data_IF_892154059813
#
_entry.id   IF_892154059813
#
_cell.length_a   1.000
_cell.length_b   1.000
_cell.length_c   1.000
_cell.angle_alpha   90.00
_cell.angle_beta   90.00
_cell.angle_gamma   90.00
#
_symmetry.space_group_name_H-M   'P 1'
#
loop_
_entity.id
_entity.type
_entity.pdbx_description
1 polymer ?
#
# COMPACT_ATOMS: atom_id res chain seq x y z
N UNK A 1 -11.05 20.74 16.33
CA UNK A 1 -11.56 19.55 15.40
C UNK A 1 -11.37 18.12 16.42
N UNK A 2 -12.02 17.48 16.67
CA UNK A 2 -12.25 16.59 17.92
C UNK A 2 -11.49 15.31 17.32
N UNK A 3 -10.74 14.76 18.11
CA UNK A 3 -10.02 12.77 18.12
C UNK A 3 -11.19 12.07 17.41
N UNK A 4 -12.69 12.10 17.81
CA UNK A 4 -13.53 11.29 17.14
C UNK A 4 -13.58 11.45 15.78
N UNK A 5 -13.24 12.47 15.41
CA UNK A 5 -13.55 12.48 13.68
C UNK A 5 -12.14 11.89 13.15
N UNK A 6 -10.80 11.82 14.22
CA UNK A 6 -9.91 10.77 13.20
C UNK A 6 -10.28 9.78 13.20
N UNK A 7 -11.29 8.70 13.46
CA UNK A 7 -11.36 7.46 14.43
C UNK A 7 -12.13 6.93 13.29
N UNK A 8 -12.92 7.00 12.11
CA UNK A 8 -13.54 6.05 11.62
C UNK A 8 -14.01 5.68 10.03
N UNK A 9 -12.20 5.79 9.21
CA UNK A 9 -12.03 5.18 8.08
C UNK A 9 -11.45 4.06 7.49
N UNK A 10 -10.42 3.09 8.72
CA UNK A 10 -9.07 2.28 8.15
C UNK A 10 -10.72 1.13 8.06
N UNK A 11 -11.34 0.75 8.85
CA UNK A 11 -12.60 0.40 8.80
C UNK A 11 -13.20 0.38 7.53
N UNK A 12 -12.92 1.07 6.65
CA UNK A 12 -14.09 1.55 5.77
C UNK A 12 -13.81 0.89 4.17
N UNK A 13 -13.02 -0.47 3.92
CA UNK A 13 -12.52 -1.51 2.84
C UNK A 13 -12.90 -2.60 3.53
N UNK A 14 -12.14 -3.59 4.52
CA UNK A 14 -12.57 -4.88 5.15
C UNK A 14 -14.01 -4.54 6.51
N UNK A 15 -14.11 -2.99 6.72
CA UNK A 15 -15.05 -3.35 7.75
C UNK A 15 -15.84 -2.51 6.92
N UNK A 16 -16.26 -1.85 5.76
CA UNK A 16 -17.50 -1.38 5.17
C UNK A 16 -18.35 -2.58 4.23
N UNK A 17 -17.34 -3.50 3.91
CA UNK A 17 -18.04 -4.70 3.44
C UNK A 17 -18.05 -5.71 4.52
N UNK A 18 -17.66 -5.71 6.09
CA UNK A 18 -17.88 -6.24 7.51
C UNK A 18 -18.92 -5.51 8.13
N UNK A 19 -19.15 -3.94 8.52
CA UNK A 19 -20.50 -3.24 8.85
C UNK A 19 -21.34 -2.95 8.13
N UNK A 20 -21.16 -2.99 6.73
CA UNK A 20 -22.30 -2.80 5.67
C UNK A 20 -22.94 -4.15 5.05
N UNK A 21 -22.78 -4.80 5.84
CA UNK A 21 -23.54 -6.69 5.75
C UNK A 21 -23.53 -6.80 6.96
N UNK A 22 -22.96 -6.47 8.12
CA UNK A 22 -23.62 -6.42 9.50
C UNK A 22 -24.41 -5.20 9.97
N UNK A 23 -24.61 -3.69 9.59
CA UNK A 23 -25.52 -2.94 10.14
C UNK A 23 -26.93 -3.41 9.12
N UNK A 24 -26.90 -4.08 8.17
CA UNK A 24 -28.02 -4.28 7.24
C UNK A 24 -28.66 -5.46 8.03
N UNK A 25 -27.55 -6.14 8.81
CA UNK A 25 -28.29 -7.81 9.49
C UNK A 25 -28.71 -6.81 10.76
N UNK A 26 -28.17 -5.94 11.54
CA UNK A 26 -28.88 -5.18 12.98
C UNK A 26 -29.90 -4.14 12.73
N UNK A 27 -29.94 -3.58 11.47
CA UNK A 27 -31.11 -2.51 11.38
C UNK A 27 -32.29 -2.65 11.62
N UNK A 28 -32.38 -4.87 11.15
CA UNK A 28 -33.80 -5.39 11.41
C UNK A 28 -34.01 -5.98 12.69
N UNK A 29 -33.48 -5.29 13.71
CA UNK A 29 -34.20 -5.70 15.10
C UNK A 29 -33.47 -6.91 15.75
N UNK A 30 -33.37 -6.46 17.41
CA UNK A 30 -32.74 -8.08 18.01
C UNK A 30 -33.73 -9.26 17.79
N UNK A 31 -33.37 -10.42 17.80
CA UNK A 31 -33.35 -11.48 17.81
C UNK A 31 -33.78 -11.53 19.53
N UNK A 32 -35.10 -11.46 19.98
CA UNK A 32 -35.42 -11.59 21.46
C UNK A 32 -35.69 -12.97 21.41
N UNK A 33 -35.12 -14.31 21.71
CA UNK A 33 -34.90 -15.70 21.96
C UNK A 33 -36.25 -15.60 23.06
N UNK A 34 -36.48 -14.18 24.09
CA UNK A 34 -37.15 -14.44 25.61
C UNK A 34 -38.47 -14.39 25.37
N UNK A 35 -39.06 -13.35 23.91
CA UNK A 35 -40.53 -13.22 24.21
C UNK A 35 -41.33 -13.86 23.32
N UNK A 36 -40.64 -14.91 22.51
CA UNK A 36 -41.73 -15.30 21.53
C UNK A 36 -41.96 -17.34 21.88
N UNK A 37 -41.85 -17.41 23.21
CA UNK A 37 -41.89 -18.89 23.79
C UNK A 37 -43.23 -19.20 24.28
N UNK A 38 -43.97 -17.88 24.32
CA UNK A 38 -45.07 -18.27 25.05
C UNK A 38 -46.61 -17.87 24.67
N UNK A 39 -47.06 -17.43 23.32
CA UNK A 39 -47.86 -16.81 22.44
C UNK A 39 -48.24 -16.78 21.41
N UNK A 40 -47.58 -17.81 20.73
CA UNK A 40 -48.01 -18.28 19.83
C UNK A 40 -48.31 -20.15 19.31
N UNK A 41 -49.46 -20.91 20.24
CA UNK A 41 -49.36 -22.08 19.77
C UNK A 41 -50.54 -22.30 18.91
N UNK A 42 -51.25 -21.45 18.06
CA UNK A 42 -52.07 -21.22 17.18
C UNK A 42 -52.51 -20.53 15.75
N UNK A 43 -51.00 -19.76 15.32
CA UNK A 43 -51.08 -19.21 13.97
C UNK A 43 -49.93 -20.12 13.17
N UNK A 44 -50.52 -20.40 12.15
CA UNK A 44 -49.86 -21.75 10.98
C UNK A 44 -49.12 -20.47 10.50
N UNK A 45 -47.79 -21.26 9.52
CA UNK A 45 -46.19 -20.65 8.79
C UNK A 45 -46.89 -19.25 7.79
N UNK A 46 -47.64 -17.94 8.17
CA UNK A 46 -47.14 -16.91 7.53
C UNK A 46 -45.89 -16.73 7.42
N UNK A 47 -44.84 -16.87 6.47
CA UNK A 47 -43.69 -16.31 6.09
C UNK A 47 -43.51 -15.02 6.52
N UNK A 48 -43.05 -13.82 7.64
CA UNK A 48 -43.07 -12.85 8.02
C UNK A 48 -42.52 -12.17 6.93
N UNK A 49 -42.25 -10.76 7.00
CA UNK A 49 -42.20 -9.68 5.67
C UNK A 49 -40.57 -9.39 5.73
N UNK A 50 -39.74 -10.36 6.70
CA UNK A 50 -38.84 -10.21 6.13
C UNK A 50 -37.98 -11.51 5.16
N UNK A 51 -38.69 -12.43 4.91
CA UNK A 51 -38.60 -13.73 4.35
C UNK A 51 -37.83 -14.31 2.74
N UNK A 52 -37.41 -13.30 2.16
CA UNK A 52 -36.70 -12.59 0.95
C UNK A 52 -36.15 -11.57 0.47
N UNK A 53 -35.33 -11.02 1.20
CA UNK A 53 -34.23 -10.27 0.59
C UNK A 53 -33.61 -10.82 -0.07
N UNK A 54 -33.10 -10.96 -1.53
CA UNK A 54 -32.07 -11.93 -1.93
C UNK A 54 -30.91 -10.84 -1.78
N UNK A 55 -29.72 -10.70 -1.07
CA UNK A 55 -28.38 -10.00 -1.41
C UNK A 55 -27.90 -10.83 -2.61
N UNK A 56 -27.14 -9.61 -3.04
CA UNK A 56 -26.26 -9.77 -4.23
C UNK A 56 -25.50 -10.85 -3.58
N UNK A 57 -24.45 -11.86 -4.77
CA UNK A 57 -23.60 -13.03 -4.12
C UNK A 57 -22.53 -12.06 -2.94
N UNK A 58 -22.15 -11.60 -3.50
CA UNK A 58 -20.90 -10.46 -2.77
C UNK A 58 -21.23 -10.42 -1.45
N UNK A 59 -22.55 -9.55 -1.24
CA UNK A 59 -22.77 -9.94 0.23
C UNK A 59 -23.37 -11.10 1.00
N UNK A 60 -24.07 -11.95 0.03
CA UNK A 60 -24.44 -12.73 0.66
C UNK A 60 -23.07 -14.10 1.08
N UNK A 61 -22.24 -14.29 0.55
CA UNK A 61 -21.11 -14.83 1.14
C UNK A 61 -20.47 -14.21 2.28
N UNK A 62 -19.86 -13.00 2.01
CA UNK A 62 -19.61 -11.97 2.79
C UNK A 62 -20.42 -12.77 4.52
N UNK A 63 -21.61 -12.34 4.18
CA UNK A 63 -22.47 -13.08 5.56
C UNK A 63 -22.21 -14.57 6.10
N UNK A 64 -22.57 -15.55 5.13
CA UNK A 64 -22.12 -16.92 5.26
C UNK A 64 -21.06 -17.10 5.73
N UNK A 65 -19.41 -15.93 5.44
CA UNK A 65 -18.25 -16.13 6.39
C UNK A 65 -18.29 -15.96 7.71
N UNK A 66 -19.46 -14.49 8.03
CA UNK A 66 -19.56 -14.15 9.92
C UNK A 66 -20.17 -15.31 10.76
N UNK A 67 -20.94 -16.28 9.70
CA UNK A 67 -21.57 -17.16 10.28
C UNK A 67 -20.02 -18.49 10.82
N UNK A 68 -19.16 -18.49 9.67
CA UNK A 68 -18.41 -19.37 9.98
C UNK A 68 -17.60 -19.09 11.21
N UNK A 69 -16.79 -17.68 11.29
CA UNK A 69 -16.65 -17.01 12.43
C UNK A 69 -17.01 -17.15 13.65
N UNK A 70 -18.17 -16.91 13.90
CA UNK A 70 -19.50 -17.18 14.61
C UNK A 70 -19.01 -18.83 15.37
N UNK A 71 -19.48 -19.62 14.13
CA UNK A 71 -19.19 -20.99 14.49
C UNK A 71 -18.44 -21.91 15.18
N UNK A 72 -17.29 -20.95 14.75
CA UNK A 72 -15.75 -21.17 15.48
C UNK A 72 -15.26 -20.45 17.00
N UNK A 73 -16.52 -19.60 17.64
CA UNK A 73 -16.60 -18.08 18.74
C UNK A 73 -15.32 -17.88 18.43
N UNK A 74 -14.83 -17.27 17.51
CA UNK A 74 -13.54 -16.06 17.40
C UNK A 74 -14.63 -14.64 17.07
N UNK A 75 -15.37 -15.12 16.84
CA UNK A 75 -16.34 -13.36 16.48
C UNK A 75 -16.09 -12.37 17.08
N UNK A 76 -16.35 -12.60 18.80
CA UNK A 76 -16.26 -11.40 19.87
C UNK A 76 -14.56 -11.03 19.69
N UNK A 77 -13.93 -11.86 19.99
CA UNK A 77 -12.50 -11.54 19.97
C UNK A 77 -11.89 -10.81 19.13
N UNK A 78 -12.06 -10.86 17.51
CA UNK A 78 -12.12 -10.41 16.33
C UNK A 78 -12.40 -8.83 16.41
N UNK A 79 -13.75 -8.91 16.75
CA UNK A 79 -14.29 -7.71 16.85
C UNK A 79 -13.79 -7.02 18.41
N UNK A 80 -12.95 -7.75 19.28
CA UNK A 80 -12.12 -7.29 20.17
C UNK A 80 -10.58 -6.47 19.66
N UNK A 81 -10.48 -7.45 18.84
CA UNK A 81 -8.65 -6.75 18.61
C UNK A 81 -9.39 -5.75 17.43
N UNK A 82 -10.35 -6.06 16.59
CA UNK A 82 -10.96 -4.51 15.62
C UNK A 82 -10.91 -3.61 16.28
N UNK A 83 -11.51 -3.39 17.58
CA UNK A 83 -11.89 -2.38 18.02
C UNK A 83 -10.36 -1.65 18.86
N UNK A 84 -9.64 -2.33 19.58
CA UNK A 84 -8.19 -1.95 20.19
C UNK A 84 -7.92 -1.50 18.78
N UNK A 85 -7.39 -2.33 17.65
CA UNK A 85 -6.80 -1.60 16.89
C UNK A 85 -7.59 -0.03 15.93
N UNK A 86 -8.63 0.11 16.31
CA UNK A 86 -9.71 1.55 15.73
C UNK A 86 -9.10 2.53 16.88
N UNK A 87 -9.03 2.29 18.77
CA UNK A 87 -8.36 2.77 19.24
C UNK A 87 -6.58 3.01 19.29
N UNK A 88 -6.22 2.63 18.24
CA UNK A 88 -4.41 2.61 17.79
C UNK A 88 -3.89 1.95 18.84
N UNK A 89 -4.70 0.71 19.86
CA UNK A 89 -3.94 0.06 21.18
C UNK A 89 -3.52 -1.44 20.34
N UNK A 90 -2.57 -1.07 18.73
CA UNK A 90 -2.07 -2.04 18.24
C UNK A 90 -1.12 -3.44 18.65
N UNK A 91 -0.66 -3.12 19.73
CA UNK A 91 -0.36 -4.12 20.73
C UNK A 91 -1.35 -5.07 21.54
N UNK A 92 -2.63 -4.49 21.34
CA UNK A 92 -3.76 -5.08 22.17
C UNK A 92 -4.57 -6.19 21.03
N UNK A 93 -4.48 -5.00 19.85
CA UNK A 93 -5.08 -5.98 18.21
C UNK A 93 -4.51 -7.14 17.98
N UNK A 94 -3.13 -6.85 18.25
CA UNK A 94 -2.31 -8.06 17.85
C UNK A 94 -1.97 -8.98 18.61
N UNK A 95 -2.68 -8.68 20.16
CA UNK A 95 -2.76 -10.34 21.06
C UNK A 95 -4.25 -11.08 20.85
N UNK A 96 -5.18 -10.23 20.76
CA UNK A 96 -6.24 -10.29 20.39
C UNK A 96 -6.46 -11.17 19.23
N UNK A 97 -6.01 -10.89 17.96
CA UNK A 97 -6.03 -12.20 16.76
C UNK A 97 -4.97 -13.31 17.13
N UNK A 98 -3.73 -12.89 17.68
CA UNK A 98 -2.92 -14.07 18.57
C UNK A 98 -4.11 -15.49 18.98
N UNK A 99 -4.79 -14.61 20.04
CA UNK A 99 -5.48 -15.44 20.84
C UNK A 99 -6.53 -16.45 19.92
N UNK A 100 -7.38 -15.45 18.98
CA UNK A 100 -8.01 -16.13 18.35
C UNK A 100 -7.55 -16.98 17.13
N UNK A 101 -6.22 -16.65 17.06
CA UNK A 101 -5.86 -17.46 16.24
C UNK A 101 -5.11 -19.10 16.62
N UNK A 102 -4.95 -18.85 18.20
CA UNK A 102 -5.00 -20.07 18.93
C UNK A 102 -6.17 -21.07 18.81
N UNK A 103 -7.10 -20.81 18.57
CA UNK A 103 -8.60 -21.04 18.92
C UNK A 103 -8.95 -21.97 17.46
N UNK A 104 -8.59 -21.37 16.21
CA UNK A 104 -8.75 -22.14 15.23
C UNK A 104 -7.57 -22.09 14.09
N UNK A 105 -6.41 -22.61 14.66
CA UNK A 105 -5.12 -23.22 14.25
C UNK A 105 -5.19 -24.54 12.97
N UNK A 106 -6.33 -25.23 12.88
CA UNK A 106 -6.28 -26.39 12.07
C UNK A 106 -7.26 -26.00 11.02
N UNK A 107 -8.10 -24.83 11.44
CA UNK A 107 -8.97 -24.47 10.10
C UNK A 107 -8.84 -23.51 9.34
N UNK A 108 -7.84 -24.09 8.16
CA UNK A 108 -6.86 -23.13 7.06
C UNK A 108 -7.88 -21.55 6.73
N UNK A 109 -8.81 -21.56 6.55
CA UNK A 109 -9.57 -20.65 6.03
C UNK A 109 -9.48 -19.81 6.64
N UNK A 110 -9.96 -19.78 8.29
CA UNK A 110 -10.48 -18.75 9.65
C UNK A 110 -8.72 -18.19 9.78
N UNK A 111 -8.43 -19.19 9.83
CA UNK A 111 -6.54 -19.19 10.32
C UNK A 111 -6.16 -17.75 9.42
N UNK A 112 -6.26 -18.41 7.81
CA UNK A 112 -5.43 -17.40 6.92
C UNK A 112 -6.13 -15.63 7.11
N UNK A 113 -7.28 -15.52 7.07
CA UNK A 113 -8.51 -14.52 7.51
C UNK A 113 -7.54 -13.87 8.81
N UNK A 114 -7.46 -14.11 9.63
CA UNK A 114 -7.01 -13.79 11.03
C UNK A 114 -5.63 -13.43 10.89
N UNK A 115 -4.40 -14.09 9.88
CA UNK A 115 -3.09 -13.81 9.65
C UNK A 115 -3.14 -12.33 8.58
N UNK A 116 -4.03 -12.41 7.77
CA UNK A 116 -4.09 -11.23 7.03
C UNK A 116 -4.56 -10.05 7.59
N UNK A 117 -5.44 -10.33 9.11
CA UNK A 117 -5.65 -9.23 9.72
C UNK A 117 -4.14 -8.87 10.55
N UNK A 118 -3.51 -9.84 10.95
CA UNK A 118 -2.51 -9.40 11.45
C UNK A 118 -1.50 -9.01 11.05
N UNK A 119 -1.57 -9.35 9.50
CA UNK A 119 -0.32 -8.27 8.78
C UNK A 119 -0.96 -6.70 8.81
N UNK A 120 -1.87 -6.87 8.13
CA UNK A 120 -2.52 -5.36 7.92
C UNK A 120 -1.97 -4.56 9.00
N UNK A 121 -2.54 -5.27 10.82
CA UNK A 121 -2.21 -4.29 12.03
C UNK A 121 -0.76 -4.02 11.93
N UNK A 122 -0.08 -4.84 11.19
CA UNK A 122 1.67 -4.77 11.52
C UNK A 122 1.74 -3.86 10.48
N UNK A 123 1.04 -3.72 9.48
CA UNK A 123 1.56 -2.30 8.42
C UNK A 123 1.33 -1.39 8.55
N UNK A 124 0.19 -1.25 9.74
CA UNK A 124 -0.22 0.31 9.86
C UNK A 124 0.79 0.70 11.24
N UNK A 125 1.00 -0.52 11.81
CA UNK A 125 2.10 -0.30 12.99
C UNK A 125 3.48 0.17 12.86
N UNK A 126 3.93 -0.06 10.86
CA UNK A 126 5.18 0.52 10.75
C UNK A 126 6.48 -0.43 11.39
N UNK A 127 5.37 -2.19 11.33
CA UNK A 127 6.52 -3.19 11.55
C UNK A 127 6.83 -4.35 10.67
N UNK A 128 7.43 -3.23 9.59
CA UNK A 128 7.87 -4.39 8.20
C UNK A 128 8.53 -5.30 8.57
N UNK A 129 9.07 -5.71 9.69
CA UNK A 129 10.21 -7.29 9.72
C UNK A 129 8.50 -8.04 10.36
N UNK A 130 7.65 -7.93 11.10
CA UNK A 130 6.53 -8.33 11.37
C UNK A 130 6.09 -8.76 10.68
N UNK A 131 5.51 -8.19 9.76
CA UNK A 131 4.52 -8.17 8.26
C UNK A 131 5.11 -9.19 7.35
N UNK A 132 6.13 -9.32 7.27
CA UNK A 132 6.86 -10.25 6.53
C UNK A 132 6.98 -11.52 6.94
N UNK A 133 7.30 -11.66 8.36
CA UNK A 133 7.51 -12.83 9.26
C UNK A 133 6.00 -13.55 9.05
N UNK A 134 4.97 -12.75 9.39
CA UNK A 134 3.38 -13.36 9.06
C UNK A 134 3.33 -13.49 8.39
N UNK A 135 3.25 -12.61 7.17
CA UNK A 135 2.92 -13.34 5.89
C UNK A 135 3.65 -14.39 5.16
N UNK A 136 5.09 -15.07 5.53
CA UNK A 136 5.80 -15.65 5.27
C UNK A 136 5.34 -16.87 6.00
N UNK A 137 4.83 -17.03 7.26
CA UNK A 137 4.59 -17.95 7.51
C UNK A 137 2.95 -18.42 7.05
N UNK A 138 1.90 -17.25 6.81
CA UNK A 138 0.56 -17.68 6.42
C UNK A 138 0.80 -18.31 5.06
N UNK A 139 1.50 -17.84 3.94
CA UNK A 139 1.88 -18.36 2.48
C UNK A 139 1.01 -19.70 2.38
N UNK A 140 1.98 -20.51 2.77
CA UNK A 140 1.74 -22.02 2.42
C UNK A 140 -0.13 -22.13 2.78
N UNK A 141 -0.68 -21.61 3.92
CA UNK A 141 -1.89 -21.88 4.20
C UNK A 141 -2.89 -21.15 3.19
N UNK A 142 -2.31 -19.57 2.75
CA UNK A 142 -3.19 -18.94 1.74
C UNK A 142 -2.97 -19.87 0.13
N UNK A 143 -1.89 -20.74 -0.05
CA UNK A 143 -1.79 -21.51 -0.98
C UNK A 143 -2.81 -22.44 -1.14
N UNK A 144 -3.04 -23.12 0.04
CA UNK A 144 -4.00 -24.33 0.07
C UNK A 144 -4.95 -23.77 -0.12
N UNK A 145 -5.48 -22.51 0.52
CA UNK A 145 -6.52 -22.16 0.51
C UNK A 145 -6.69 -21.86 -0.88
N UNK A 146 -6.03 -21.35 -1.62
CA UNK A 146 -6.41 -21.15 -3.29
C UNK A 146 -5.98 -22.48 -4.19
N UNK A 147 -5.82 -23.39 -3.81
CA UNK A 147 -6.03 -24.77 -4.38
C UNK A 147 -7.22 -25.33 -3.94
N UNK A 148 -8.19 -25.39 -2.46
CA UNK A 148 -9.10 -25.89 -2.28
C UNK A 148 -10.58 -26.18 -2.65
N UNK A 149 -10.40 -24.85 -4.07
CA UNK A 149 -11.27 -25.00 -4.90
C UNK A 149 -12.72 -24.10 -4.22
N UNK A 150 -13.66 -24.53 -4.32
CA UNK A 150 -15.49 -23.58 -4.49
C UNK A 150 -15.37 -22.68 -3.35
N UNK A 151 -14.69 -22.90 -2.08
CA UNK A 151 -14.43 -21.79 -1.20
C UNK A 151 -13.66 -20.43 -1.51
N UNK A 152 -13.01 -20.46 -2.56
CA UNK A 152 -12.02 -18.97 -2.51
C UNK A 152 -13.00 -17.74 -3.06
N UNK A 153 -14.08 -18.47 -3.55
CA UNK A 153 -15.52 -17.69 -4.18
C UNK A 153 -15.72 -16.37 -2.90
N UNK A 154 -15.64 -16.80 -1.54
CA UNK A 154 -15.45 -15.68 -0.46
C UNK A 154 -14.87 -14.26 -0.91
N UNK A 155 -15.40 -14.02 -0.75
CA UNK A 155 -14.78 -12.15 -0.95
C UNK A 155 -13.40 -12.34 0.07
N UNK A 156 -13.91 -11.89 1.11
CA UNK A 156 -12.82 -12.34 2.36
C UNK A 156 -11.38 -13.51 2.08
N UNK A 157 -11.55 -14.27 1.64
CA UNK A 157 -10.91 -15.19 1.38
C UNK A 157 -9.76 -14.35 -0.02
N UNK A 158 -10.87 -14.31 -0.86
CA UNK A 158 -9.73 -13.21 -2.07
C UNK A 158 -8.97 -12.27 -1.42
N UNK A 159 -9.54 -11.58 -0.58
CA UNK A 159 -9.08 -9.94 0.06
C UNK A 159 -7.32 -10.74 1.31
N UNK A 160 -8.10 -11.62 1.53
CA UNK A 160 -6.67 -12.68 2.66
C UNK A 160 -5.59 -13.16 2.24
N UNK A 161 -5.99 -13.28 0.67
CA UNK A 161 -4.88 -14.30 -0.21
C UNK A 161 -4.32 -12.79 -0.57
N UNK A 162 -4.63 -12.02 -1.47
CA UNK A 162 -3.87 -10.62 -1.45
C UNK A 162 -3.25 -9.54 -0.32
N UNK A 163 -3.65 -9.57 0.89
CA UNK A 163 -2.97 -8.93 1.77
C UNK A 163 -1.79 -10.23 2.25
N UNK A 164 -1.66 -11.36 1.49
CA UNK A 164 -0.72 -11.94 2.54
C UNK A 164 0.67 -11.98 1.36
N UNK A 165 -0.08 -11.61 0.02
CA UNK A 165 1.06 -11.39 -1.19
C UNK A 165 1.80 -10.70 -1.31
N UNK A 166 0.84 -9.11 -1.16
CA UNK A 166 0.99 -8.21 -1.13
C UNK A 166 2.87 -7.96 -0.32
N UNK A 167 2.85 -8.03 0.82
CA UNK A 167 4.24 -7.92 1.31
C UNK A 167 5.24 -8.64 0.90
N UNK A 168 4.54 -9.89 0.80
CA UNK A 168 6.02 -10.93 0.37
C UNK A 168 6.91 -10.47 -1.30
N UNK A 169 5.53 -9.41 -2.30
CA UNK A 169 6.04 -9.24 -3.29
C UNK A 169 6.55 -7.83 -3.73
N UNK A 170 5.99 -6.93 -2.51
CA UNK A 170 6.51 -5.77 -2.58
C UNK A 170 7.72 -5.48 -2.07
N UNK A 171 7.71 -6.28 -0.55
CA UNK A 171 8.35 -5.08 0.59
C UNK A 171 9.17 -6.55 0.73
N UNK A 172 9.26 -7.49 0.23
CA UNK A 172 10.37 -8.64 1.23
C UNK A 172 11.93 -8.77 0.22
N UNK A 173 12.41 -8.09 0.26
CA UNK A 173 13.42 -8.06 -0.15
C UNK A 173 14.21 -9.42 0.27
N UNK A 174 14.93 -10.36 -0.66
CA UNK A 174 15.69 -11.38 -0.38
C UNK A 174 14.98 -12.56 -0.59
N UNK A 175 13.26 -12.29 -0.55
CA UNK A 175 12.52 -13.36 -0.78
C UNK A 175 12.82 -14.62 -1.37
N UNK A 176 13.10 -15.48 -1.30
CA UNK A 176 13.26 -16.48 -2.17
C UNK A 176 12.01 -17.26 -3.14
N UNK A 177 12.92 -17.74 -4.01
CA UNK A 177 12.37 -18.32 -5.33
C UNK A 177 11.04 -19.20 -5.52
N UNK A 178 10.86 -20.08 -4.20
CA UNK A 178 9.86 -21.15 -3.98
C UNK A 178 8.93 -19.75 -3.68
N UNK A 179 9.37 -18.93 -2.64
CA UNK A 179 8.42 -18.20 -2.15
C UNK A 179 7.39 -17.24 -3.08
N UNK A 180 8.28 -16.83 -3.63
CA UNK A 180 8.01 -15.70 -5.08
C UNK A 180 6.87 -16.65 -6.48
N UNK A 181 7.43 -17.96 -6.09
CA UNK A 181 6.50 -18.79 -7.21
C UNK A 181 5.27 -18.94 -6.69
N UNK A 182 5.31 -19.81 -5.29
CA UNK A 182 3.79 -19.82 -4.44
C UNK A 182 2.88 -18.27 -4.69
N UNK A 183 3.64 -17.38 -4.19
CA UNK A 183 3.06 -15.98 -4.12
C UNK A 183 2.64 -15.77 -5.29
N UNK A 184 3.21 -15.86 -6.66
CA UNK A 184 2.63 -15.83 -7.77
C UNK A 184 0.90 -16.52 -7.93
N UNK A 185 1.23 -18.13 -8.09
CA UNK A 185 0.24 -18.41 -8.07
C UNK A 185 -0.92 -18.17 -7.07
N UNK A 186 -0.68 -17.93 -5.92
CA UNK A 186 -1.78 -17.19 -5.35
C UNK A 186 -2.74 -16.03 -5.37
N UNK A 187 -1.86 -15.12 -5.71
CA UNK A 187 -2.68 -14.24 -6.91
C UNK A 187 -3.01 -14.71 -8.10
N UNK A 188 -2.33 -15.59 -8.89
CA UNK A 188 -3.09 -15.51 -9.91
C UNK A 188 -4.60 -16.10 -9.71
N UNK A 189 -4.63 -17.08 -8.24
CA UNK A 189 -5.94 -17.68 -7.98
C UNK A 189 -7.12 -16.73 -7.66
N UNK A 190 -6.46 -15.80 -6.25
CA UNK A 190 -7.16 -14.61 -6.09
C UNK A 190 -7.87 -13.75 -7.39
N UNK A 191 -7.16 -13.70 -8.41
CA UNK A 191 -7.63 -12.64 -9.66
C UNK A 191 -8.83 -13.37 -10.22
N UNK A 192 -8.71 -14.77 -10.32
CA UNK A 192 -9.39 -15.62 -11.41
C UNK A 192 -11.00 -15.67 -10.66
N UNK A 193 -10.64 -16.03 -9.24
CA UNK A 193 -11.89 -15.70 -8.35
C UNK A 193 -12.95 -14.85 -8.06
N UNK A 194 -11.54 -13.37 -7.97
CA UNK A 194 -12.60 -12.13 -8.41
C UNK A 194 -13.54 -11.64 -9.22
N UNK A 195 -12.53 -12.28 -10.55
CA UNK A 195 -13.26 -12.43 -11.84
C UNK A 195 -14.59 -12.94 -11.63
N UNK A 196 -14.48 -14.53 -11.64
CA UNK A 196 -15.70 -15.39 -11.55
C UNK A 196 -16.62 -15.10 -10.11
N UNK A 197 -16.72 -14.46 -9.72
CA UNK A 197 -17.56 -13.71 -8.83
C UNK A 197 -18.15 -12.37 -9.12
N UNK A 198 -17.29 -11.65 -9.62
CA UNK A 198 -17.65 -10.64 -10.95
C UNK A 198 -18.91 -10.80 -11.50
N UNK A 199 -18.20 -11.93 -12.33
CA UNK A 199 -19.15 -12.56 -13.07
C UNK A 199 -20.97 -12.80 -12.72
N UNK A 200 -20.57 -13.32 -11.49
CA UNK A 200 -21.94 -13.49 -10.66
C UNK A 200 -22.80 -12.69 -10.41
N UNK A 201 -22.07 -11.63 -9.52
CA UNK A 201 -22.14 -9.91 -9.63
C UNK A 201 -23.40 -9.32 -10.51
N UNK A 202 -22.62 -9.07 -11.50
CA UNK A 202 -23.43 -9.04 -12.91
C UNK A 202 -24.17 -9.66 -13.43
N UNK A 203 -24.33 -10.77 -13.22
CA UNK A 203 -26.03 -11.47 -13.70
C UNK A 203 -26.63 -11.45 -12.56
N UNK A 204 -26.11 -11.14 -11.31
CA UNK A 204 -27.59 -10.93 -10.20
C UNK A 204 -27.91 -9.95 -10.70
N UNK A 205 -26.55 -8.89 -10.55
CA UNK A 205 -27.52 -7.10 -10.88
C UNK A 205 -28.92 -7.24 -12.17
N UNK A 206 -28.04 -7.80 -13.10
CA UNK A 206 -29.17 -7.45 -14.69
C UNK A 206 -30.46 -8.43 -14.22
N UNK A 207 -30.65 -9.45 -13.59
CA UNK A 207 -31.31 -10.20 -13.39
C UNK A 207 -32.41 -9.81 -12.24
N UNK A 208 -31.63 -8.76 -11.21
CA UNK A 208 -32.55 -7.73 -10.21
C UNK A 208 -33.08 -6.46 -10.52
N UNK A 209 -32.74 -6.19 -11.54
CA UNK A 209 -32.97 -4.94 -12.24
C UNK A 209 -31.82 -3.95 -10.70
N UNK A 210 -30.74 -4.14 -10.29
CA UNK A 210 -30.01 -3.63 -9.31
C UNK A 210 -29.00 -2.90 -9.50
N UNK A 211 -29.03 -1.35 -9.98
CA UNK A 211 -27.68 -0.60 -9.98
C UNK A 211 -26.98 -0.60 -8.49
N UNK A 212 -27.47 -1.13 -7.30
CA UNK A 212 -26.61 -0.74 -6.31
C UNK A 212 -25.76 -2.06 -6.43
N UNK A 213 -25.54 -2.89 -7.29
CA UNK A 213 -24.41 -3.67 -7.72
C UNK A 213 -23.38 -2.97 -7.68
N UNK A 214 -23.07 -2.27 -8.33
CA UNK A 214 -22.61 -1.49 -9.17
C UNK A 214 -20.87 -1.19 -8.61
N UNK A 215 -20.92 -0.88 -7.37
CA UNK A 215 -20.30 -0.73 -6.44
C UNK A 215 -19.54 -1.99 -6.02
N UNK A 216 -20.00 -3.02 -6.22
CA UNK A 216 -19.70 -4.39 -5.86
C UNK A 216 -19.16 -5.45 -6.79
N UNK A 217 -19.20 -4.95 -8.70
CA UNK A 217 -18.66 -5.05 -9.65
C UNK A 217 -17.34 -4.60 -9.76
N UNK A 218 -17.35 -3.02 -9.22
CA UNK A 218 -16.38 -2.41 -9.08
C UNK A 218 -15.14 -2.54 -8.17
N UNK A 219 -15.25 -3.34 -7.02
CA UNK A 219 -14.34 -3.35 -6.07
C UNK A 219 -13.71 -4.74 -6.74
N UNK A 220 -14.78 -5.67 -7.36
CA UNK A 220 -14.38 -6.94 -7.63
C UNK A 220 -13.16 -6.63 -8.84
N UNK A 221 -13.74 -5.56 -9.25
CA UNK A 221 -12.72 -5.82 -10.92
C UNK A 221 -11.79 -5.02 -9.93
N UNK A 222 -11.36 -4.11 -9.70
CA UNK A 222 -10.05 -3.48 -8.89
C UNK A 222 -9.02 -4.43 -7.95
N UNK A 223 -10.27 -5.90 -7.26
CA UNK A 223 -9.13 -6.78 -6.43
C UNK A 223 -8.64 -7.25 -8.11
N UNK A 224 -9.03 -7.94 -8.73
CA UNK A 224 -8.80 -9.06 -9.63
C UNK A 224 -7.74 -8.35 -10.17
N UNK A 225 -7.79 -6.85 -10.21
CA UNK A 225 -6.71 -5.83 -11.03
C UNK A 225 -5.05 -6.04 -10.52
N UNK A 226 -5.50 -5.85 -9.07
CA UNK A 226 -4.61 -5.99 -8.13
C UNK A 226 -3.90 -7.23 -8.65
N UNK A 227 -4.57 -8.06 -8.03
CA UNK A 227 -4.17 -9.67 -7.97
C UNK A 227 -3.32 -10.07 -9.23
N UNK A 228 -3.65 -9.49 -10.71
CA UNK A 228 -2.99 -9.42 -11.29
C UNK A 228 -1.94 -8.66 -11.66
N UNK A 229 -1.90 -7.59 -10.76
CA UNK A 229 -0.41 -7.14 -10.87
C UNK A 229 0.58 -7.65 -9.72
N UNK A 230 0.15 -8.08 -8.78
CA UNK A 230 0.68 -9.03 -8.33
C UNK A 230 1.03 -10.36 -8.93
N UNK A 231 0.95 -10.57 -9.51
CA UNK A 231 1.23 -12.20 -9.76
C UNK A 231 1.80 -11.51 -10.85
N UNK A 232 1.84 -10.75 -11.52
CA UNK A 232 3.21 -10.33 -12.76
C UNK A 232 4.27 -9.67 -11.93
N UNK A 233 4.03 -8.80 -10.98
CA UNK A 233 5.31 -8.36 -10.48
C UNK A 233 6.51 -9.55 -9.69
N UNK A 234 5.51 -10.46 -9.09
CA UNK A 234 6.22 -11.80 -8.61
C UNK A 234 6.67 -12.18 -9.53
N UNK A 235 6.35 -12.33 -10.64
CA UNK A 235 7.02 -12.90 -11.54
C UNK A 235 7.92 -12.23 -12.26
N UNK A 236 8.17 -10.91 -12.43
CA UNK A 236 9.09 -10.08 -12.28
C UNK A 236 10.09 -10.26 -11.61
N UNK A 237 10.04 -10.40 -10.28
CA UNK A 237 10.96 -10.79 -8.82
C UNK A 237 11.88 -11.71 -9.77
N UNK A 238 10.94 -13.33 -9.97
CA UNK A 238 11.40 -14.57 -10.53
C UNK A 238 12.41 -14.48 -11.73
N UNK A 239 12.46 -13.15 -12.01
CA UNK A 239 13.75 -12.70 -13.52
C UNK A 239 12.58 -12.85 -14.64
N UNK A 240 11.62 -13.47 -14.60
CA UNK A 240 10.45 -13.75 -16.07
C UNK A 240 9.67 -11.97 -16.10
N UNK A 241 10.66 -10.76 -16.54
CA UNK A 241 9.92 -9.56 -16.62
C UNK A 241 9.42 -9.77 -18.26
N UNK A 242 9.98 -10.37 -18.70
CA UNK A 242 9.35 -10.43 -20.50
C UNK A 242 8.09 -10.87 -20.54
N UNK A 243 7.27 -11.52 -19.28
CA UNK A 243 6.14 -12.00 -19.35
C UNK A 243 4.89 -11.00 -18.30
N UNK A 244 6.08 -10.40 -17.28
CA UNK A 244 5.34 -9.54 -16.16
C UNK A 244 5.11 -8.71 -17.23
N UNK A 245 5.75 -7.67 -18.02
CA UNK A 245 5.77 -6.59 -17.96
C UNK A 245 4.00 -6.06 -19.30
N UNK A 246 4.18 -7.41 -20.25
CA UNK A 246 2.59 -7.14 -20.69
C UNK A 246 1.27 -7.13 -20.14
N UNK A 247 1.10 -7.94 -19.17
CA UNK A 247 0.35 -8.21 -17.93
C UNK A 247 -0.04 -6.95 -17.15
N UNK A 248 1.61 -6.05 -16.59
CA UNK A 248 0.97 -4.87 -15.85
C UNK A 248 0.84 -3.73 -16.98
N UNK A 249 1.13 -4.28 -17.96
CA UNK A 249 0.23 -3.35 -18.86
C UNK A 249 -0.75 -3.38 -19.20
N UNK A 250 -1.98 -4.52 -19.75
CA UNK A 250 -3.09 -4.72 -19.40
C UNK A 250 -3.77 -4.71 -18.40
N UNK A 251 -2.89 -4.56 -16.70
CA UNK A 251 -3.81 -4.35 -15.78
C UNK A 251 -3.80 -2.57 -15.64
N UNK A 252 -3.06 -1.85 -16.36
CA UNK A 252 -2.64 -0.57 -16.52
C UNK A 252 -4.12 -0.03 -17.14
N UNK A 253 -4.03 -0.65 -18.72
CA UNK A 253 -4.73 -0.05 -19.65
C UNK A 253 -6.45 -0.64 -19.25
N UNK A 254 -6.87 -1.56 -18.48
CA UNK A 254 -8.27 -2.44 -17.93
C UNK A 254 -8.49 -1.65 -16.44
N UNK A 255 -7.36 -0.64 -16.22
CA UNK A 255 -7.36 -0.12 -14.58
C UNK A 255 -8.83 1.01 -14.87
N UNK A 256 -10.16 0.57 -13.95
CA UNK A 256 -11.42 1.79 -13.93
C UNK A 256 -11.19 2.41 -12.57
N UNK A 257 -10.12 2.43 -11.81
CA UNK A 257 -10.36 3.46 -10.36
C UNK A 257 -8.61 3.28 -10.29
N UNK A 258 -8.51 4.48 -9.79
CA UNK A 258 -7.30 4.70 -9.32
C UNK A 258 -6.47 4.09 -8.43
N UNK A 259 -7.34 3.48 -7.49
CA UNK A 259 -6.52 2.23 -6.75
C UNK A 259 -5.68 0.95 -7.24
N UNK A 260 -6.30 0.56 -8.14
CA UNK A 260 -5.96 -0.39 -8.89
C UNK A 260 -5.14 0.05 -10.29
N UNK A 261 -5.01 1.41 -11.00
CA UNK A 261 -4.31 2.05 -11.57
C UNK A 261 -2.94 1.85 -11.03
N UNK A 262 -3.19 2.89 -9.87
CA UNK A 262 -1.83 3.35 -9.23
C UNK A 262 -0.85 2.15 -8.59
N UNK A 263 -1.60 1.31 -8.52
CA UNK A 263 -1.02 -0.21 -8.12
C UNK A 263 -0.40 -0.90 -9.04
N UNK A 264 -1.17 -0.72 -10.57
CA UNK A 264 -0.64 -1.21 -11.32
C UNK A 264 0.84 -0.70 -11.72
N UNK A 265 0.95 0.74 -12.26
CA UNK A 265 1.65 1.75 -12.40
C UNK A 265 2.56 1.51 -11.40
N UNK A 266 2.71 1.73 -10.38
CA UNK A 266 3.82 1.26 -9.58
C UNK A 266 4.78 -0.12 -10.14
N UNK A 267 3.77 -1.13 -9.82
CA UNK A 267 3.86 -2.37 -10.30
C UNK A 267 5.83 -2.61 -11.44
N UNK A 268 4.45 -2.31 -12.82
CA UNK A 268 4.97 -1.08 -13.77
C UNK A 268 6.62 -0.43 -13.84
N UNK A 269 6.10 0.45 -13.31
CA UNK A 269 7.43 1.11 -13.10
C UNK A 269 8.43 0.63 -12.65
N UNK A 270 8.71 0.31 -10.87
CA UNK A 270 9.12 -0.80 -10.53
C UNK A 270 10.34 -1.75 -11.30
N UNK A 271 9.19 -2.60 -12.28
CA UNK A 271 9.29 -3.74 -13.01
C UNK A 271 10.53 -3.20 -14.13
N UNK A 272 9.95 -1.91 -14.98
CA UNK A 272 10.52 -1.14 -15.70
C UNK A 272 12.36 -0.71 -15.15
N UNK A 273 11.77 0.00 -14.30
CA UNK A 273 13.23 0.20 -13.58
C UNK A 273 14.78 -1.04 -13.44
N UNK A 274 13.51 -1.82 -13.07
CA UNK A 274 15.00 -3.35 -13.38
C UNK A 274 15.32 -3.71 -14.59
N UNK A 275 14.34 -3.74 -15.45
CA UNK A 275 15.01 -3.46 -16.80
C UNK A 275 15.53 -2.59 -17.49
N UNK A 276 16.19 -1.69 -16.92
CA UNK A 276 16.57 -0.46 -17.74
C UNK A 276 15.94 0.24 -18.17
N UNK A 277 14.45 0.08 -18.33
CA UNK A 277 13.57 0.68 -19.04
C UNK A 277 13.13 2.52 -18.56
N UNK A 278 14.59 2.91 -18.80
CA UNK A 278 14.44 4.56 -17.79
C UNK A 278 13.26 5.48 -17.98
N UNK A 279 12.91 5.53 -19.34
CA UNK A 279 12.56 6.74 -19.70
C UNK A 279 10.47 5.89 -19.83
N UNK A 280 10.24 4.87 -20.05
CA UNK A 280 9.02 4.19 -20.02
C UNK A 280 8.86 3.84 -18.25
N UNK A 281 9.82 3.33 -17.15
CA UNK A 281 9.77 4.11 -15.93
C UNK A 281 9.57 5.16 -15.21
N UNK A 282 10.08 5.86 -15.70
CA UNK A 282 9.98 7.28 -15.46
C UNK A 282 7.93 8.19 -15.50
N UNK A 283 7.83 7.70 -16.84
CA UNK A 283 7.04 7.71 -17.35
C UNK A 283 5.02 6.89 -16.27
N UNK A 284 6.02 5.55 -16.09
CA UNK A 284 4.43 4.79 -15.31
C UNK A 284 4.95 5.35 -13.79
N UNK A 285 5.98 5.85 -13.19
CA UNK A 285 5.98 6.21 -12.12
C UNK A 285 5.38 7.77 -11.79
N UNK A 286 5.49 8.38 -12.94
CA UNK A 286 5.05 9.83 -12.95
C UNK A 286 3.48 9.40 -12.94
N UNK A 287 3.11 8.88 -13.76
CA UNK A 287 1.35 8.50 -13.27
C UNK A 287 0.99 7.81 -12.73
N UNK A 288 1.70 6.99 -11.97
CA UNK A 288 1.56 6.35 -10.71
C UNK A 288 1.35 6.91 -9.76
N UNK A 289 1.86 8.54 -9.50
CA UNK A 289 2.03 9.23 -8.47
C UNK A 289 0.60 9.79 -8.70
N UNK A 290 0.85 10.56 -9.56
CA UNK A 290 -0.94 11.09 -10.17
C UNK A 290 -1.96 10.00 -9.30
N UNK A 291 -1.80 8.93 -9.73
CA UNK A 291 -3.34 7.85 -9.29
C UNK A 291 -3.44 7.69 -8.11
N UNK A 292 -1.53 7.16 -7.12
CA UNK A 292 -1.63 7.32 -6.03
C UNK A 292 -2.12 8.46 -5.23
N UNK A 293 -1.99 9.62 -5.40
CA UNK A 293 -2.03 10.52 -4.99
C UNK A 293 -3.84 10.98 -4.56
N UNK A 294 -4.88 11.10 -5.88
CA UNK A 294 -6.00 11.15 -5.91
C UNK A 294 -6.53 9.86 -5.17
N UNK A 295 -5.79 8.22 -5.02
CA UNK A 295 -6.73 7.64 -4.00
C UNK A 295 -5.58 8.43 -2.40
N UNK A 296 -4.54 8.66 -2.02
CA UNK A 296 -4.58 9.59 -0.69
C UNK A 296 -5.19 10.51 -0.28
N UNK A 297 -5.86 11.12 -1.75
CA UNK A 297 -6.76 12.39 -1.28
C UNK A 297 -8.58 12.00 -0.99
N UNK A 298 -8.45 11.01 -2.06
CA UNK A 298 -10.08 10.40 -1.58
C UNK A 298 -10.43 10.03 -0.27
N UNK A 299 -9.04 9.00 0.34
CA UNK A 299 -8.85 8.85 1.94
C UNK A 299 -8.58 9.99 2.93
N UNK A 300 -7.75 11.13 2.41
CA UNK A 300 -7.53 11.74 3.33
C UNK A 300 -7.07 11.44 4.54
N UNK A 301 -6.79 11.76 5.60
CA UNK A 301 -6.32 11.91 7.01
C UNK A 301 -6.27 10.29 7.41
N UNK A 302 -7.24 9.08 6.75
CA UNK A 302 -7.46 7.92 6.77
C UNK A 302 -6.71 6.81 5.89
N UNK A 303 -5.78 7.13 4.97
CA UNK A 303 -4.85 6.42 4.05
C UNK A 303 -4.62 5.14 4.72
N UNK A 304 -4.76 4.53 3.79
CA UNK A 304 -3.61 2.80 4.20
C UNK A 304 -2.36 3.08 4.00
N UNK A 305 -1.86 2.71 5.19
CA UNK A 305 -0.13 2.47 5.20
C UNK A 305 0.76 2.39 3.95
N UNK A 306 0.40 1.54 3.29
CA UNK A 306 0.13 0.49 1.82
C UNK A 306 0.55 1.97 0.71
N UNK A 307 -0.38 2.90 0.83
CA UNK A 307 -0.38 3.79 -0.37
C UNK A 307 0.59 4.87 0.17
N UNK A 308 0.24 5.42 1.22
CA UNK A 308 1.56 5.89 1.68
C UNK A 308 3.46 6.01 1.62
N UNK A 309 3.43 4.34 1.63
CA UNK A 309 4.65 3.66 1.74
C UNK A 309 4.96 3.59 -0.09
N UNK A 310 4.02 3.02 -0.52
CA UNK A 310 3.71 3.40 -2.22
C UNK A 310 4.53 4.70 -3.07
N UNK A 311 3.70 5.67 -2.47
CA UNK A 311 3.90 6.90 -2.91
C UNK A 311 5.07 7.57 -2.91
N UNK A 312 5.61 7.32 -1.35
CA UNK A 312 7.42 7.46 -1.02
C UNK A 312 8.29 6.60 -1.69
N UNK A 313 8.15 5.47 -1.79
CA UNK A 313 9.05 4.65 -3.09
C UNK A 313 8.73 4.73 -4.19
N UNK A 314 7.66 5.21 -4.83
CA UNK A 314 7.42 5.85 -5.96
C UNK A 314 8.07 7.27 -6.25
N UNK A 315 8.04 8.00 -5.33
CA UNK A 315 8.86 9.23 -5.46
C UNK A 315 10.24 9.40 -5.55
N UNK A 316 10.86 7.73 -4.48
CA UNK A 316 12.29 7.71 -4.27
C UNK A 316 12.96 6.65 -5.54
N UNK A 317 11.94 6.12 -6.29
CA UNK A 317 12.18 5.22 -7.69
C UNK A 317 12.48 6.06 -9.03
N UNK A 318 11.97 7.25 -8.70
CA UNK A 318 11.31 8.26 -9.82
C UNK A 318 12.62 9.25 -9.51
N UNK A 319 12.99 9.16 -8.30
CA UNK A 319 14.29 10.41 -7.78
C UNK A 319 15.26 9.74 -8.45
N UNK A 320 15.32 8.21 -8.45
CA UNK A 320 16.71 7.31 -8.66
C UNK A 320 16.95 7.44 -10.18
N UNK A 321 15.73 7.63 -11.29
CA UNK A 321 16.21 7.69 -12.72
C UNK A 321 16.63 8.91 -13.28
N UNK A 322 16.46 10.29 -12.23
CA UNK A 322 16.54 11.33 -12.96
C UNK A 322 17.43 12.53 -11.60
N UNK A 323 18.84 12.07 -11.89
CA UNK A 323 19.61 12.91 -11.03
C UNK A 323 19.31 14.13 -10.46
N UNK A 324 18.69 15.10 -11.10
CA UNK A 324 17.90 16.34 -10.89
C UNK A 324 17.10 15.92 -9.67
N UNK A 325 16.04 15.41 -9.95
CA UNK A 325 14.98 14.57 -8.95
C UNK A 325 15.37 14.06 -8.13
N UNK A 326 16.52 13.78 -7.80
CA UNK A 326 17.23 12.48 -6.59
C UNK A 326 18.04 13.81 -5.31
N UNK A 327 18.11 14.82 -6.55
CA UNK A 327 19.02 16.00 -5.66
C UNK A 327 17.75 17.05 -5.19
N UNK A 328 16.47 16.91 -5.61
CA UNK A 328 15.56 17.90 -4.61
C UNK A 328 14.93 17.21 -4.03
N UNK A 329 14.71 15.50 -4.35
CA UNK A 329 14.40 14.42 -2.76
C UNK A 329 15.21 14.84 -2.53
N UNK A 330 16.50 14.49 -2.14
CA UNK A 330 17.25 14.71 -0.77
C UNK A 330 17.15 16.25 0.00
N UNK A 331 17.00 17.16 -0.81
CA UNK A 331 16.72 18.45 -0.36
C UNK A 331 15.66 18.53 0.74
N UNK A 332 14.13 17.78 0.25
CA UNK A 332 12.86 17.50 0.67
C UNK A 332 13.30 16.68 1.58
N UNK A 333 14.02 15.94 2.05
CA UNK A 333 13.88 14.89 2.89
C UNK A 333 15.10 15.79 4.35
N UNK A 334 15.44 16.66 3.36
CA UNK A 334 16.77 17.43 4.54
C UNK A 334 15.95 18.65 5.35
N UNK A 335 14.61 19.10 4.25
CA UNK A 335 13.87 20.22 4.98
C UNK A 335 12.97 19.44 6.24
N UNK A 336 12.90 18.76 5.96
CA UNK A 336 11.79 17.94 6.92
C UNK A 336 12.33 17.14 7.99
N UNK A 337 13.43 17.26 8.06
CA UNK A 337 14.45 16.26 9.16
C UNK A 337 14.17 14.81 9.38
N UNK A 338 13.75 14.32 7.87
CA UNK A 338 13.77 12.83 7.46
C UNK A 338 14.98 12.23 6.82
N UNK A 339 16.08 12.33 7.14
CA UNK A 339 17.06 12.24 6.33
C UNK A 339 17.26 10.66 6.68
N UNK A 340 17.48 10.30 8.29
CA UNK A 340 16.78 8.69 8.78
C UNK A 340 16.28 7.77 7.24
N UNK A 341 15.36 8.25 6.73
CA UNK A 341 14.83 7.48 5.89
C UNK A 341 15.19 7.00 4.83
N UNK A 342 17.04 7.43 4.63
CA UNK A 342 17.68 7.19 3.26
C UNK A 342 18.05 5.50 3.36
N UNK A 343 17.62 4.55 2.14
CA UNK A 343 18.39 3.15 2.58
C UNK A 343 19.70 3.39 2.80
N UNK A 344 20.55 4.58 2.41
CA UNK A 344 22.40 4.93 2.27
C UNK A 344 22.52 5.22 3.59
N UNK A 345 21.61 5.21 4.89
CA UNK A 345 21.95 5.57 6.35
C UNK A 345 22.24 3.93 6.84
N UNK A 346 22.62 3.25 5.93
CA UNK A 346 23.13 1.51 7.00
C UNK A 346 24.24 2.37 8.03
N UNK A 347 23.77 2.19 9.33
CA UNK A 347 23.92 2.22 10.56
C UNK A 347 25.39 3.18 10.85
N UNK A 348 26.00 3.95 9.82
CA UNK A 348 27.15 4.71 10.13
C UNK A 348 27.31 5.60 9.04
N UNK A 349 26.76 7.01 9.71
CA UNK A 349 26.46 8.04 9.55
C UNK A 349 27.13 9.31 8.76
N UNK A 350 28.08 8.61 7.61
CA UNK A 350 28.45 9.55 6.60
C UNK A 350 27.91 9.01 5.38
N UNK A 351 27.49 8.36 4.71
CA UNK A 351 27.06 8.19 3.76
C UNK A 351 26.06 8.62 2.97
N UNK A 352 25.03 9.79 2.95
CA UNK A 352 24.14 10.28 2.64
C UNK A 352 24.75 11.51 1.78
N UNK A 353 25.92 12.50 2.38
CA UNK A 353 26.72 13.41 1.70
C UNK A 353 27.28 12.71 0.44
N UNK A 354 28.26 11.40 0.38
CA UNK A 354 28.13 11.14 -0.94
C UNK A 354 27.23 11.25 -1.62
N UNK A 355 26.22 9.83 -2.18
CA UNK A 355 25.04 10.10 -2.49
C UNK A 355 24.84 11.06 -3.04
N UNK A 356 24.22 12.28 -2.12
CA UNK A 356 23.96 13.51 -2.70
C UNK A 356 24.73 13.95 -3.80
N UNK A 357 26.20 14.24 -3.22
CA UNK A 357 27.14 14.65 -4.03
C UNK A 357 27.44 14.27 -5.23
N UNK A 358 27.61 13.12 -5.46
CA UNK A 358 27.68 12.19 -7.10
C UNK A 358 26.33 12.33 -7.63
N UNK A 359 24.70 12.28 -7.19
CA UNK A 359 23.47 13.27 -7.78
C UNK A 359 23.66 14.69 -8.42
N UNK A 360 24.13 15.08 -7.54
CA UNK A 360 24.69 16.65 -8.14
C UNK A 360 25.28 16.70 -9.19
N UNK A 361 26.58 16.01 -9.12
CA UNK A 361 27.57 16.06 -9.97
C UNK A 361 26.73 15.32 -11.62
N UNK A 362 26.00 14.18 -11.13
CA UNK A 362 25.46 13.34 -12.08
C UNK A 362 24.45 14.48 -13.15
N UNK A 363 23.68 15.11 -12.34
CA UNK A 363 22.34 15.99 -12.74
C UNK A 363 23.46 17.50 -13.42
N UNK A 364 24.91 18.17 -13.12
CA UNK A 364 25.42 19.13 -13.56
C UNK A 364 26.12 18.83 -15.14
N UNK A 365 26.16 17.35 -14.67
CA UNK A 365 26.82 16.62 -16.31
C UNK A 365 26.07 16.35 -17.42
N UNK A 366 24.48 16.07 -16.89
CA UNK A 366 23.49 15.59 -17.87
C UNK A 366 23.03 17.31 -18.65
N UNK A 367 23.54 18.11 -18.18
CA UNK A 367 22.88 19.46 -18.83
C UNK A 367 21.20 19.77 -17.75
N UNK A 368 20.50 18.94 -17.37
CA UNK A 368 19.22 18.81 -17.04
C UNK A 368 19.23 19.47 -15.58
N UNK A 369 19.57 20.67 -15.46
CA UNK A 369 19.33 21.72 -14.10
C UNK A 369 17.79 22.06 -14.14
N UNK A 370 17.30 21.96 -15.03
CA UNK A 370 15.46 22.42 -15.11
C UNK A 370 14.64 21.44 -13.56
N UNK A 371 15.54 20.56 -13.25
CA UNK A 371 14.50 19.42 -12.74
C UNK A 371 14.47 20.31 -11.40
N UNK A 372 15.56 21.30 -11.12
CA UNK A 372 15.82 21.66 -9.38
C UNK A 372 15.44 22.72 -9.42
N UNK A 373 14.64 23.42 -10.41
CA UNK A 373 13.93 25.18 -10.16
C UNK A 373 12.74 24.95 -9.85
N UNK A 374 11.47 23.24 -9.99
CA UNK A 374 10.97 23.40 -9.34
C UNK A 374 10.16 23.33 -7.66
N UNK A 375 11.22 22.87 -7.13
CA UNK A 375 11.22 22.69 -5.67
C UNK A 375 11.17 23.77 -4.80
N UNK A 376 10.58 25.06 -5.20
CA UNK A 376 10.96 26.32 -4.46
C UNK A 376 12.19 26.92 -4.45
N UNK A 377 13.12 26.61 -4.87
CA UNK A 377 14.06 27.44 -4.81
C UNK A 377 14.08 28.82 -6.36
N UNK A 378 13.86 30.15 -5.54
CA UNK A 378 13.54 31.09 -6.41
C UNK A 378 14.97 31.60 -6.47
N UNK A 379 15.47 31.95 -8.12
CA UNK A 379 15.99 32.54 -8.82
C UNK A 379 17.54 32.22 -8.23
N UNK A 380 18.09 31.94 -10.08
CA UNK A 380 19.63 31.71 -10.08
C UNK A 380 20.57 30.96 -9.62
N UNK A 381 20.34 29.77 -10.56
CA UNK A 381 21.42 28.88 -11.06
C UNK A 381 22.15 29.49 -12.19
N UNK A 382 23.12 30.66 -11.75
CA UNK A 382 23.90 31.32 -12.52
C UNK A 382 25.23 30.67 -12.38
N UNK A 383 25.52 30.07 -13.64
CA UNK A 383 26.94 29.41 -14.22
C UNK A 383 28.10 28.01 -13.99
N UNK A 384 27.29 26.88 -14.39
CA UNK A 384 27.61 26.14 -14.89
C UNK A 384 29.12 26.52 -15.49
N UNK A 385 30.27 27.14 -14.93
CA UNK A 385 31.25 27.15 -15.59
C UNK A 385 32.13 25.90 -15.81
N UNK A 386 32.35 25.00 -16.82
CA UNK A 386 33.15 23.94 -16.68
C UNK A 386 34.89 24.69 -17.32
N UNK A 387 35.32 24.90 -16.02
CA UNK A 387 36.98 24.54 -16.12
C UNK A 387 36.90 23.63 -15.57
N UNK A 388 36.90 22.38 -16.19
CA UNK A 388 37.78 21.12 -15.32
C UNK A 388 38.05 21.20 -13.71
N UNK A 389 37.05 21.00 -13.07
CA UNK A 389 37.31 20.27 -11.72
C UNK A 389 36.00 20.82 -10.75
N UNK A 390 35.42 21.54 -10.71
CA UNK A 390 34.70 22.61 -10.05
C UNK A 390 33.37 22.29 -10.31
N UNK A 391 31.97 21.69 -9.91
CA UNK A 391 31.04 21.89 -9.99
C UNK A 391 30.15 23.11 -8.97
N UNK A 392 30.35 24.23 -9.33
CA UNK A 392 29.21 25.02 -8.40
C UNK A 392 27.88 24.66 -8.30
N UNK A 393 27.08 24.09 -6.91
CA UNK A 393 25.65 24.47 -7.17
C UNK A 393 25.68 25.38 -6.55
N UNK A 394 25.01 26.06 -6.01
CA UNK A 394 24.05 27.22 -5.67
C UNK A 394 22.12 26.68 -4.95
N UNK A 395 22.16 26.24 -3.96
CA UNK A 395 21.05 25.80 -3.92
C UNK A 395 20.09 26.52 -2.46
N UNK A 396 18.76 26.92 -2.92
CA UNK A 396 18.09 28.46 -2.50
C UNK A 396 17.18 27.65 -1.77
N UNK A 397 16.73 27.64 -0.45
CA UNK A 397 15.77 27.22 0.29
C UNK A 397 14.83 28.22 1.09
N UNK A 398 13.85 28.83 0.79
CA UNK A 398 13.09 30.15 0.86
C UNK A 398 14.26 31.36 1.97
N UNK A 399 13.18 31.90 2.17
CA UNK A 399 13.78 33.32 3.04
C UNK A 399 14.75 33.11 3.77
N UNK A 400 14.01 31.74 4.75
CA UNK A 400 14.88 32.02 6.42
C UNK A 400 15.91 30.54 6.05
N UNK A 401 15.98 29.57 5.18
CA UNK A 401 17.02 29.01 5.26
C UNK A 401 18.46 29.29 4.42
N UNK A 402 19.76 28.93 4.88
CA UNK A 402 20.57 29.14 4.10
C UNK A 402 21.01 28.15 3.22
N UNK A 403 21.69 29.03 1.66
CA UNK A 403 21.92 28.18 1.06
C UNK A 403 22.71 27.20 0.87
N UNK A 404 22.73 26.25 0.36
CA UNK A 404 24.20 25.26 0.03
C UNK A 404 24.86 25.30 -1.14
N UNK A 405 26.37 25.65 -0.91
CA UNK A 405 26.86 25.93 -2.08
C UNK A 405 28.00 24.77 -2.01
N UNK A 406 27.31 23.58 -3.40
CA UNK A 406 28.42 22.76 -3.40
C UNK A 406 29.79 22.98 -4.86
N UNK A 407 30.67 23.02 -4.00
CA UNK A 407 32.32 23.06 -5.34
C UNK A 407 33.11 21.68 -4.96
N UNK A 408 33.36 21.24 -6.03
CA UNK A 408 34.32 19.79 -6.14
C UNK A 408 33.85 18.72 -4.80
N UNK A 409 34.64 18.24 -3.93
CA UNK A 409 34.37 17.50 -2.50
C UNK A 409 33.73 18.76 -1.76
N UNK A 410 33.27 19.56 -1.66
CA UNK A 410 33.15 20.45 -0.19
C UNK A 410 31.95 21.13 -0.51
N UNK A 411 30.66 21.10 0.49
CA UNK A 411 29.37 21.00 0.81
C UNK A 411 29.83 22.40 1.95
N UNK A 412 29.40 23.42 1.32
CA UNK A 412 29.44 24.46 2.49
C UNK A 412 28.20 24.75 2.18
N UNK A 413 27.45 25.51 3.50
CA UNK A 413 26.67 26.61 4.30
C UNK A 413 26.57 28.07 4.09
N UNK A 414 25.97 29.01 3.68
CA UNK A 414 26.17 29.83 2.87
C UNK A 414 25.06 30.38 4.35
N UNK A 415 25.21 31.82 4.79
CA UNK A 415 24.45 32.62 5.67
C UNK A 415 24.37 33.86 5.31
N UNK A 416 23.38 34.81 4.91
CA UNK A 416 23.34 35.96 4.57
C UNK A 416 23.24 36.97 5.41
N UNK A 417 24.80 38.00 4.92
CA UNK A 417 24.68 38.74 5.90
C UNK A 417 24.70 40.20 5.25
N UNK A 418 24.53 40.90 5.88
CA UNK A 418 24.58 43.03 5.01
C UNK A 418 25.63 42.83 4.40
N UNK A 419 26.88 42.22 3.75
CA UNK A 419 27.56 42.37 2.64
C UNK A 419 27.83 41.54 1.85
N UNK A 420 26.25 40.50 2.02
CA UNK A 420 26.17 39.54 0.46
C UNK A 420 25.93 38.09 1.75
N UNK A 421 26.29 36.80 0.68
CA UNK A 421 26.94 35.56 1.34
C UNK A 421 27.88 35.41 2.25
N UNK A 422 28.42 34.50 3.13
CA UNK A 422 28.85 34.10 3.80
C UNK A 422 29.10 32.96 3.84
N UNK A 423 30.04 31.73 3.66
CA UNK A 423 30.20 30.77 4.28
C UNK A 423 30.53 30.62 5.39
N UNK A 424 29.25 29.64 6.36
CA UNK A 424 30.01 30.08 7.82
C UNK A 424 29.82 28.65 7.69
N UNK A 425 29.93 27.47 7.16
CA UNK A 425 30.29 25.83 7.53
C UNK A 425 30.90 25.46 6.44
N UNK A 426 32.35 24.53 6.06
CA UNK A 426 32.69 23.80 5.41
C UNK A 426 33.55 22.49 5.61
N UNK A 427 32.90 21.70 5.08
CA UNK A 427 33.38 20.48 5.19
C UNK A 427 33.60 19.75 3.87
N UNK A 428 34.84 19.16 4.02
CA UNK A 428 35.32 18.24 2.93
C UNK A 428 34.92 17.07 2.75
N UNK A 429 34.43 16.00 1.90
CA UNK A 429 33.83 14.93 1.73
C UNK A 429 34.21 13.83 2.11
N UNK A 430 35.87 13.67 2.57
CA UNK A 430 36.65 13.36 3.22
C UNK A 430 37.06 13.06 4.49
N UNK A 431 36.59 13.79 5.62
CA UNK A 431 36.76 13.71 6.90
C UNK A 431 35.85 13.66 8.26
N UNK A 432 35.72 12.27 8.69
CA UNK A 432 34.93 11.71 9.82
C UNK A 432 34.80 12.98 10.67
N UNK A 433 33.33 12.89 11.18
CA UNK A 433 32.48 13.27 12.57
C UNK A 433 34.05 13.20 13.85
N UNK A 434 34.88 13.76 13.81
CA UNK A 434 35.49 14.39 14.79
C UNK A 434 36.37 15.71 15.01
N UNK A 435 35.17 16.62 15.09
CA UNK A 435 35.58 18.12 16.28
C UNK A 435 34.27 18.22 17.12
#
# INVERSE_FOLDING_TARGET
MSQRARRALLIATVVTIFIGALLTSRARGPWSTDAAADDNAQAGPAAGPLGNIQYDPFVSRTIDWLRVLRDHDVEDEIHAAERAAWDADFARAVRLYNDALGQVEDEQDVALFIQACLVAEYAMADDRQAVLQVAGAALPRAEQVARGGARIEQPLLILSCMLIVDPIVLWGDGTRAEELTVAAQVAEHAASSARELRILVEQWAREHSAPQAGNSVDELHDWASRSDALAARARARLGRRAEAIPTLRDVVDDADRDTALGFGLYCLGVTLVETGAREEAQDALTRGLVAIDAVLASFGERCPREYVWMRDDTERLRADLDPARRVAWFCRLWQDNRLEEMPEFGTGGTAPRGAFLDAAREAAASGDLAGLVGFGAPEAISGAQDDRAKVSIELSFGRDTPPLLVTGDTLFSLSRTEGGWRIVDAAPAGMGAEQ
#
